data_IF_901772771035
#
_entry.id   IF_901772771035
#
_cell.length_a   1.000
_cell.length_b   1.000
_cell.length_c   1.000
_cell.angle_alpha   90.00
_cell.angle_beta   90.00
_cell.angle_gamma   90.00
#
_symmetry.space_group_name_H-M   'P 1'
#
loop_
_entity.id
_entity.type
_entity.pdbx_description
1 polymer ?
#
# COMPACT_ATOMS: atom_id res chain seq x y z
N UNK A 1 24.92 -23.87 -14.74
CA UNK A 1 25.80 -22.84 -14.06
C UNK A 1 26.07 -21.64 -14.81
N UNK A 2 25.00 -21.34 -14.71
CA UNK A 2 25.56 -19.48 -15.50
C UNK A 2 24.67 -18.48 -14.32
N UNK A 3 25.89 -17.67 -13.75
CA UNK A 3 25.49 -16.97 -12.74
C UNK A 3 25.48 -15.49 -13.60
N UNK A 4 24.10 -15.51 -13.10
CA UNK A 4 23.69 -14.03 -13.72
C UNK A 4 24.34 -12.77 -13.32
N UNK A 5 25.62 -12.24 -14.17
CA UNK A 5 26.61 -11.00 -14.02
C UNK A 5 25.80 -10.00 -13.74
N UNK A 6 25.81 -9.28 -12.75
CA UNK A 6 24.98 -8.23 -12.30
C UNK A 6 25.96 -7.29 -12.71
N UNK A 7 25.40 -6.62 -14.06
CA UNK A 7 25.98 -5.56 -14.61
C UNK A 7 25.89 -4.22 -13.50
N UNK A 8 27.02 -4.08 -12.73
CA UNK A 8 27.33 -3.07 -11.94
C UNK A 8 26.93 -1.42 -13.05
N UNK A 9 26.31 -0.33 -13.06
CA UNK A 9 26.35 0.43 -13.83
C UNK A 9 27.28 1.39 -13.40
N UNK A 10 28.27 1.77 -14.22
CA UNK A 10 29.34 2.65 -13.99
C UNK A 10 28.98 4.25 -12.81
N UNK A 11 29.21 3.89 -11.62
CA UNK A 11 29.57 5.18 -10.57
C UNK A 11 30.04 6.13 -11.32
N UNK A 12 29.01 7.25 -11.60
CA UNK A 12 29.41 7.97 -11.75
C UNK A 12 30.23 8.89 -10.56
N UNK A 13 31.43 9.43 -9.90
CA UNK A 13 31.19 10.33 -8.53
C UNK A 13 30.52 11.26 -8.44
N UNK A 14 29.65 11.99 -9.47
CA UNK A 14 29.29 12.97 -8.77
C UNK A 14 27.71 12.96 -8.11
N UNK A 15 27.71 12.86 -6.99
CA UNK A 15 26.42 12.79 -5.82
C UNK A 15 26.21 13.86 -5.08
N UNK A 16 27.04 15.50 -5.71
CA UNK A 16 26.77 16.52 -4.89
C UNK A 16 26.20 17.35 -5.47
N UNK A 17 25.01 17.33 -6.91
CA UNK A 17 24.10 18.04 -7.36
C UNK A 17 22.81 17.20 -7.43
N UNK A 18 22.16 16.64 -6.67
CA UNK A 18 21.15 16.08 -6.54
C UNK A 18 20.15 17.31 -5.63
N UNK A 19 19.80 18.48 -6.31
CA UNK A 19 19.06 19.40 -5.76
C UNK A 19 17.77 18.97 -5.36
N UNK A 20 16.71 18.93 -4.76
CA UNK A 20 15.59 18.60 -3.92
C UNK A 20 14.65 18.79 -5.32
N UNK A 21 14.74 20.20 -5.65
CA UNK A 21 14.02 20.41 -6.92
C UNK A 21 13.85 19.40 -8.09
N UNK A 22 14.82 18.27 -8.50
CA UNK A 22 15.25 17.91 -9.33
C UNK A 22 14.17 16.60 -8.99
N UNK A 23 14.03 16.03 -8.25
CA UNK A 23 13.52 15.18 -7.26
C UNK A 23 11.87 14.86 -7.27
N UNK A 24 11.38 16.11 -6.85
CA UNK A 24 10.49 16.03 -7.14
C UNK A 24 9.21 15.62 -8.54
N UNK A 25 8.72 14.30 -8.63
CA UNK A 25 7.67 13.68 -9.28
C UNK A 25 8.60 12.95 -10.56
N UNK A 26 9.42 12.27 -10.36
CA UNK A 26 10.63 11.36 -11.16
C UNK A 26 10.35 10.66 -10.09
N UNK A 27 10.29 8.83 -10.70
CA UNK A 27 10.75 7.50 -9.73
C UNK A 27 12.05 7.72 -9.93
N UNK A 28 12.41 7.10 -8.33
CA UNK A 28 13.98 7.07 -8.09
C UNK A 28 14.59 5.94 -8.27
N UNK A 29 15.35 5.85 -9.18
CA UNK A 29 15.46 4.43 -9.08
C UNK A 29 16.50 3.90 -7.99
N UNK A 30 17.27 2.73 -7.80
CA UNK A 30 17.75 2.10 -6.80
C UNK A 30 19.38 2.54 -6.62
N UNK A 31 19.34 2.84 -8.24
CA UNK A 31 21.30 3.34 -8.52
C UNK A 31 21.74 4.36 -8.05
N UNK A 32 19.98 5.26 -7.51
CA UNK A 32 20.79 6.51 -6.42
C UNK A 32 21.30 6.79 -5.04
N UNK A 33 21.41 5.60 -4.82
CA UNK A 33 21.51 5.28 -3.25
C UNK A 33 22.41 4.28 -2.94
N UNK A 34 23.58 3.93 -1.86
CA UNK A 34 24.07 2.97 -1.71
C UNK A 34 22.84 1.94 -1.63
N UNK A 35 23.16 0.26 -1.67
CA UNK A 35 22.01 -0.45 -1.34
C UNK A 35 21.62 -0.75 0.16
N UNK A 36 22.27 -0.63 1.37
CA UNK A 36 21.95 -0.12 2.30
C UNK A 36 20.83 0.84 3.03
N UNK A 37 21.29 2.02 1.93
CA UNK A 37 20.74 3.18 2.44
C UNK A 37 19.31 3.33 1.32
N UNK A 38 19.00 2.46 0.44
CA UNK A 38 18.14 2.21 -0.31
C UNK A 38 16.98 1.32 0.47
N UNK A 39 17.56 0.44 1.03
CA UNK A 39 16.64 -0.71 2.03
C UNK A 39 16.11 0.10 3.09
N UNK A 40 17.06 0.84 3.53
CA UNK A 40 16.13 1.80 4.94
C UNK A 40 15.00 2.88 4.17
N UNK A 41 15.46 3.59 3.12
CA UNK A 41 14.83 4.35 2.98
C UNK A 41 13.19 3.86 1.83
N UNK A 42 13.51 2.44 1.36
CA UNK A 42 12.30 1.36 1.14
C UNK A 42 11.36 1.53 2.55
N UNK A 43 12.36 1.05 3.24
CA UNK A 43 11.81 0.59 5.22
C UNK A 43 10.58 1.63 5.27
N UNK A 44 11.14 3.24 5.25
CA UNK A 44 10.52 4.32 5.88
C UNK A 44 9.24 4.49 5.23
N UNK A 45 9.37 4.38 3.79
CA UNK A 45 8.03 3.86 2.77
C UNK A 45 7.06 2.78 3.45
N UNK A 46 7.60 2.08 3.25
CA UNK A 46 6.78 0.78 3.63
C UNK A 46 5.96 0.70 5.33
N UNK A 47 6.90 1.57 6.00
CA UNK A 47 5.99 2.04 7.54
C UNK A 47 4.87 2.74 6.99
N UNK A 48 5.36 3.98 6.32
CA UNK A 48 4.39 4.97 6.43
C UNK A 48 3.00 4.04 5.33
N UNK A 49 3.31 3.48 4.81
CA UNK A 49 2.15 2.68 3.77
C UNK A 49 1.37 1.94 4.65
N UNK A 50 1.80 1.10 5.61
CA UNK A 50 1.24 -0.02 6.39
C UNK A 50 0.90 0.19 7.67
N UNK A 51 1.91 0.60 8.32
CA UNK A 51 1.71 0.79 9.48
C UNK A 51 1.14 2.96 10.01
N UNK A 52 1.00 3.09 9.13
CA UNK A 52 0.93 4.85 9.07
C UNK A 52 1.17 5.37 10.03
N UNK A 53 2.56 4.31 10.59
CA UNK A 53 3.39 5.66 11.52
C UNK A 53 4.92 5.27 11.08
N UNK A 54 5.99 5.89 11.61
CA UNK A 54 7.66 5.86 11.53
C UNK A 54 8.23 6.45 12.77
N UNK A 55 8.87 5.81 13.47
CA UNK A 55 9.55 6.33 14.84
C UNK A 55 11.17 5.60 14.23
N UNK A 56 12.21 6.74 14.56
CA UNK A 56 13.41 6.33 15.00
C UNK A 56 14.06 5.30 14.72
N UNK A 57 13.37 4.73 16.68
CA UNK A 57 13.44 3.20 17.02
C UNK A 57 13.34 1.95 16.35
N UNK A 58 11.75 2.00 15.15
CA UNK A 58 11.64 1.23 14.46
C UNK A 58 13.20 0.70 13.31
N UNK A 59 13.56 2.47 12.88
CA UNK A 59 15.05 1.85 11.90
C UNK A 59 16.07 1.73 12.80
N UNK A 60 16.34 2.14 13.96
CA UNK A 60 17.51 1.27 14.67
C UNK A 60 17.04 0.20 14.80
N UNK A 61 16.44 -0.47 15.77
CA UNK A 61 16.11 -2.12 15.82
C UNK A 61 16.02 -2.95 14.61
N UNK A 62 15.50 -2.16 13.70
CA UNK A 62 15.37 -3.38 12.25
C UNK A 62 17.00 -3.16 11.82
N UNK A 63 17.37 -2.02 11.38
CA UNK A 63 18.50 -1.91 10.66
C UNK A 63 20.14 -2.07 11.61
N UNK A 64 20.03 -2.10 12.92
CA UNK A 64 20.84 -1.78 13.91
C UNK A 64 21.91 -0.55 13.47
N UNK A 65 21.43 0.25 13.22
CA UNK A 65 22.17 1.48 12.94
C UNK A 65 22.01 2.90 14.34
N UNK A 66 22.28 3.56 14.20
CA UNK A 66 22.62 4.90 15.26
C UNK A 66 21.43 5.75 15.32
N UNK A 67 20.38 6.01 15.94
CA UNK A 67 19.87 7.09 15.59
C UNK A 67 20.17 8.60 15.40
N UNK A 68 21.36 9.18 15.49
CA UNK A 68 21.97 9.79 14.25
C UNK A 68 21.60 9.66 13.20
N UNK A 69 21.91 8.49 12.43
CA UNK A 69 21.92 7.68 10.88
C UNK A 69 20.18 7.81 10.79
N UNK A 70 19.78 7.13 11.51
CA UNK A 70 18.03 7.19 11.38
C UNK A 70 17.11 8.40 10.93
N UNK A 71 17.69 9.28 12.31
CA UNK A 71 17.13 10.74 11.99
C UNK A 71 17.87 11.33 10.19
N UNK A 72 18.96 10.96 10.06
CA UNK A 72 19.38 11.06 8.90
C UNK A 72 18.44 10.87 7.04
N UNK A 73 18.51 9.51 7.43
CA UNK A 73 17.66 8.77 6.57
C UNK A 73 15.64 9.43 6.80
N UNK A 74 15.66 9.44 7.73
CA UNK A 74 14.20 10.62 7.88
C UNK A 74 13.99 11.65 6.81
N UNK A 75 14.96 12.87 7.15
CA UNK A 75 15.35 13.91 6.85
C UNK A 75 15.36 13.50 5.08
N UNK A 76 16.38 12.69 4.99
CA UNK A 76 16.69 12.53 2.97
C UNK A 76 15.09 11.87 2.73
N UNK A 77 14.71 11.15 3.36
CA UNK A 77 12.97 10.44 2.89
C UNK A 77 12.30 12.03 2.64
N UNK A 78 12.09 12.79 3.63
CA UNK A 78 11.43 13.92 3.33
C UNK A 78 11.96 14.78 2.64
N UNK A 79 13.29 15.11 2.32
CA UNK A 79 13.48 15.69 1.05
C UNK A 79 13.48 15.30 -0.78
N UNK A 80 13.08 13.70 -0.71
CA UNK A 80 12.93 12.77 -1.69
C UNK A 80 11.35 13.37 -2.12
N UNK A 81 10.71 13.06 -0.62
CA UNK A 81 8.46 12.86 -1.07
C UNK A 81 8.65 14.02 0.06
N UNK A 82 8.57 15.60 -0.73
CA UNK A 82 8.05 16.50 0.39
C UNK A 82 6.87 16.40 1.36
N UNK A 83 5.39 15.75 0.77
CA UNK A 83 4.41 15.80 0.70
C UNK A 83 4.21 14.61 1.57
N UNK A 84 4.83 13.36 1.82
CA UNK A 84 4.69 12.22 1.99
C UNK A 84 4.36 12.28 3.70
N UNK A 85 5.18 13.46 4.57
CA UNK A 85 5.05 13.33 5.97
C UNK A 85 4.18 14.33 6.00
N UNK A 86 3.37 14.01 7.36
CA UNK A 86 2.86 15.05 7.99
C UNK A 86 3.92 16.22 9.04
N UNK A 87 3.43 17.27 9.01
CA UNK A 87 4.89 17.99 9.70
C UNK A 87 4.79 17.61 11.21
N UNK A 88 5.82 17.62 12.23
CA UNK A 88 6.24 17.77 13.35
C UNK A 88 4.68 17.84 14.32
N UNK A 89 4.39 16.96 15.39
CA UNK A 89 3.45 17.57 16.12
C UNK A 89 3.99 17.20 17.14
N UNK A 90 3.79 18.02 18.25
CA UNK A 90 4.05 18.15 19.50
C UNK A 90 3.20 16.79 20.84
N UNK A 91 3.82 16.17 20.42
CA UNK A 91 2.96 14.98 21.80
C UNK A 91 2.50 13.75 20.89
N UNK A 92 3.19 14.18 19.34
CA UNK A 92 3.10 12.77 18.65
C UNK A 92 4.44 11.70 18.50
N UNK A 93 5.19 11.22 18.95
CA UNK A 93 6.26 10.46 19.28
C UNK A 93 6.65 9.90 17.88
N UNK A 94 6.07 10.06 16.79
CA UNK A 94 6.20 9.55 15.41
C UNK A 94 5.70 10.25 14.38
N UNK A 95 6.61 9.85 12.99
CA UNK A 95 5.81 10.43 11.64
C UNK A 95 4.83 9.81 11.45
N UNK A 96 3.79 10.46 11.01
CA UNK A 96 2.29 10.21 10.30
C UNK A 96 2.70 10.56 8.82
N UNK A 97 2.20 9.64 7.44
CA UNK A 97 1.48 10.14 6.08
C UNK A 97 0.57 10.88 6.06
N UNK A 98 0.72 12.00 5.65
CA UNK A 98 -0.54 12.73 4.64
C UNK A 98 -1.43 11.69 4.00
N UNK A 99 -2.89 12.70 4.32
CA UNK A 99 -4.16 11.81 3.05
C UNK A 99 -3.73 11.70 1.82
N UNK A 100 -2.76 12.56 1.30
CA UNK A 100 -2.46 12.51 -0.04
C UNK A 100 -1.09 11.35 -0.24
N UNK A 101 -0.49 10.79 0.75
CA UNK A 101 0.70 9.76 0.66
C UNK A 101 0.70 8.98 -0.77
N UNK A 102 1.36 8.97 -1.53
CA UNK A 102 1.45 8.20 -2.47
C UNK A 102 2.82 7.52 -2.50
N UNK A 103 3.08 6.18 -2.46
CA UNK A 103 4.79 6.07 -2.58
C UNK A 103 5.88 6.54 -3.63
N UNK A 104 7.19 6.29 -3.91
CA UNK A 104 7.81 7.02 -4.90
C UNK A 104 8.74 6.03 -4.72
N UNK A 105 9.27 5.74 -3.62
CA UNK A 105 10.57 4.55 -4.16
C UNK A 105 9.98 3.16 -4.22
N UNK A 106 8.94 2.60 -3.60
CA UNK A 106 8.51 1.18 -3.79
C UNK A 106 7.82 1.08 -4.89
N UNK A 107 7.98 -0.31 -5.91
CA UNK A 107 7.25 -0.53 -7.10
C UNK A 107 6.31 -1.65 -6.54
N UNK A 108 5.15 -1.46 -7.37
CA UNK A 108 3.73 -2.55 -7.05
C UNK A 108 4.37 -3.93 -7.68
N UNK A 109 5.66 -4.26 -7.64
CA UNK A 109 6.48 -5.39 -6.95
C UNK A 109 6.83 -5.59 -6.15
N UNK A 110 7.21 -4.90 -5.62
CA UNK A 110 7.95 -4.40 -4.24
C UNK A 110 7.36 -4.78 -3.31
N UNK A 111 5.92 -5.41 -3.26
CA UNK A 111 4.93 -4.84 -2.19
C UNK A 111 4.84 -6.94 -1.73
N UNK A 112 5.45 -7.60 -2.73
CA UNK A 112 5.14 -8.95 -2.34
C UNK A 112 6.25 -9.51 -1.28
N UNK A 113 7.52 -8.54 -1.13
CA UNK A 113 8.17 -8.54 -0.03
C UNK A 113 7.74 -8.38 1.73
N UNK A 114 6.92 -9.16 2.42
CA UNK A 114 5.73 -8.84 3.43
C UNK A 114 6.78 -9.44 4.48
N UNK A 115 8.57 -9.37 4.84
CA UNK A 115 8.95 -9.34 5.60
C UNK A 115 10.64 -9.25 5.10
N UNK A 116 11.06 -9.58 6.46
CA UNK A 116 13.12 -8.91 6.28
C UNK A 116 13.13 -10.31 5.94
N UNK A 117 12.53 -11.21 6.75
CA UNK A 117 12.98 -12.25 6.90
C UNK A 117 13.17 -13.60 5.57
N UNK A 118 12.12 -12.71 4.64
CA UNK A 118 11.83 -13.61 3.53
C UNK A 118 13.20 -13.28 2.81
N UNK A 119 14.05 -12.48 3.67
CA UNK A 119 15.63 -12.41 2.50
C UNK A 119 16.65 -13.33 2.89
N UNK A 120 16.40 -14.99 3.85
CA UNK A 120 17.21 -15.92 3.85
C UNK A 120 17.00 -16.07 2.68
N UNK A 121 18.34 -16.61 2.14
CA UNK A 121 18.86 -17.45 0.93
C UNK A 121 17.88 -18.73 1.15
N UNK A 122 17.57 -19.20 0.34
CA UNK A 122 16.78 -20.75 0.43
C UNK A 122 17.98 -21.74 1.06
N UNK A 123 17.99 -22.23 2.22
CA UNK A 123 18.76 -22.97 2.41
C UNK A 123 18.86 -24.20 1.69
N UNK A 124 20.02 -25.04 1.22
CA UNK A 124 20.13 -25.72 0.39
C UNK A 124 19.36 -27.12 0.54
N UNK A 125 18.23 -27.39 -0.05
CA UNK A 125 17.33 -28.19 0.06
C UNK A 125 16.33 -28.54 -1.34
N UNK A 126 16.61 -29.22 -1.76
CA UNK A 126 15.99 -29.87 -3.59
C UNK A 126 14.40 -28.91 -3.72
N UNK A 127 13.79 -28.44 -2.97
CA UNK A 127 12.69 -27.53 -3.62
C UNK A 127 13.08 -26.22 -4.56
N UNK A 128 12.34 -27.10 -5.65
CA UNK A 128 11.86 -26.17 -6.72
C UNK A 128 10.71 -25.19 -6.73
N UNK A 129 11.38 -24.06 -6.15
CA UNK A 129 10.18 -23.07 -6.30
C UNK A 129 9.64 -22.81 -7.41
N UNK A 130 8.35 -22.60 -7.91
CA UNK A 130 7.42 -22.46 -8.88
C UNK A 130 7.87 -21.21 -9.19
N UNK A 131 8.25 -20.01 -9.99
CA UNK A 131 8.24 -19.04 -9.89
C UNK A 131 6.65 -18.52 -9.83
N UNK A 132 6.90 -17.37 -8.58
CA UNK A 132 5.30 -16.77 -8.60
C UNK A 132 5.04 -15.95 -9.81
N UNK A 133 4.04 -15.60 -10.10
CA UNK A 133 3.95 -14.42 -11.30
C UNK A 133 3.40 -13.45 -10.45
N UNK A 134 4.78 -12.64 -11.35
CA UNK A 134 5.10 -11.10 -10.13
C UNK A 134 4.01 -10.35 -10.76
N UNK A 135 2.81 -9.61 -9.47
CA UNK A 135 1.42 -9.12 -10.14
C UNK A 135 2.02 -7.50 -9.98
N UNK A 136 1.72 -6.40 -11.05
CA UNK A 136 2.27 -5.36 -10.39
C UNK A 136 0.80 -4.55 -9.89
N UNK A 137 1.09 -4.00 -8.43
CA UNK A 137 -0.09 -3.34 -7.80
C UNK A 137 -0.16 -2.30 -7.90
N UNK A 138 -1.41 -2.01 -7.48
CA UNK A 138 -1.21 -0.02 -8.03
C UNK A 138 -1.24 0.51 -6.77
N UNK A 139 -0.12 1.05 -6.26
CA UNK A 139 0.38 1.40 -5.24
C UNK A 139 -0.68 2.54 -4.92
N UNK A 140 -0.75 3.48 -5.89
CA UNK A 140 -1.68 4.86 -5.56
C UNK A 140 -2.79 4.45 -4.57
N UNK A 141 -3.64 3.67 -5.97
CA UNK A 141 -5.26 3.36 -5.16
C UNK A 141 -4.94 2.58 -3.87
N UNK A 142 -3.58 1.85 -3.74
CA UNK A 142 -3.60 1.07 -2.19
C UNK A 142 -3.47 2.09 -1.01
N UNK A 143 -2.55 2.89 -1.49
CA UNK A 143 -2.69 4.49 -0.30
C UNK A 143 -3.30 5.09 0.09
N UNK A 144 -4.48 5.28 -0.63
CA UNK A 144 -5.49 5.76 -0.39
C UNK A 144 -6.74 4.81 0.04
N UNK A 145 -7.06 3.63 -0.91
CA UNK A 145 -7.61 2.28 0.76
C UNK A 145 -7.56 2.34 1.88
N UNK A 146 -6.13 2.25 1.61
CA UNK A 146 -5.64 2.27 3.48
C UNK A 146 -5.50 3.55 4.10
N UNK A 147 -5.78 4.92 3.51
CA UNK A 147 -5.46 5.87 4.17
C UNK A 147 -7.33 6.19 4.26
N UNK A 148 -8.05 5.43 3.78
CA UNK A 148 -9.70 5.64 3.94
C UNK A 148 -9.71 4.76 4.77
N UNK A 149 -10.01 3.78 4.66
CA UNK A 149 -9.48 2.51 6.30
C UNK A 149 -9.22 3.02 7.48
N UNK A 150 -8.33 4.08 7.68
CA UNK A 150 -7.62 4.65 8.84
C UNK A 150 -8.46 5.72 9.37
N UNK A 151 -9.11 6.52 8.34
CA UNK A 151 -9.89 7.77 8.78
C UNK A 151 -11.29 7.63 8.69
N UNK A 152 -12.09 6.06 8.71
CA UNK A 152 -12.88 5.30 8.27
C UNK A 152 -14.60 6.50 6.94
N UNK A 153 -13.30 6.71 6.08
CA UNK A 153 -13.80 7.68 4.96
C UNK A 153 -14.30 6.66 3.92
N UNK A 154 -15.47 6.99 3.23
CA UNK A 154 -15.64 6.18 1.95
C UNK A 154 -15.10 7.33 0.61
N UNK A 155 -15.04 6.18 -0.36
CA UNK A 155 -14.88 6.30 -1.42
C UNK A 155 -15.57 6.51 -2.58
N UNK A 156 -14.95 6.54 -3.76
CA UNK A 156 -15.52 7.26 -5.03
C UNK A 156 -14.66 6.38 -5.87
N UNK A 157 -14.76 5.43 -6.68
CA UNK A 157 -13.22 4.78 -7.86
C UNK A 157 -14.26 4.29 -8.62
N UNK A 158 -13.96 4.22 -10.18
CA UNK A 158 -14.25 3.50 -11.44
C UNK A 158 -13.64 2.26 -11.22
N UNK A 159 -14.70 1.20 -11.12
CA UNK A 159 -14.20 -0.08 -10.59
C UNK A 159 -14.42 -1.55 -12.09
N UNK A 160 -14.06 -1.93 -12.70
CA UNK A 160 -14.44 -3.21 -13.65
C UNK A 160 -15.10 -4.44 -12.85
N UNK A 161 -15.75 -4.95 -13.47
CA UNK A 161 -16.25 -5.92 -12.85
C UNK A 161 -16.53 -7.46 -13.81
N UNK A 162 -17.15 -8.29 -13.60
CA UNK A 162 -17.39 -9.47 -14.92
C UNK A 162 -17.94 -8.67 -15.82
N UNK A 163 -19.60 -8.06 -15.06
CA UNK A 163 -20.91 -7.54 -16.00
C UNK A 163 -20.56 -6.12 -16.43
N UNK A 164 -19.54 -5.58 -15.97
CA UNK A 164 -19.09 -4.09 -16.70
C UNK A 164 -17.75 -4.16 -16.89
N UNK A 165 -16.57 -4.56 -18.10
CA UNK A 165 -15.36 -4.53 -18.14
C UNK A 165 -14.66 -3.20 -18.11
N UNK A 166 -15.60 -2.27 -18.46
CA UNK A 166 -15.15 -1.02 -18.83
C UNK A 166 -15.74 -0.32 -17.67
N UNK A 167 -15.56 -0.99 -16.31
CA UNK A 167 -16.10 0.11 -15.09
C UNK A 167 -17.76 0.52 -14.74
N UNK A 168 -17.65 0.72 -13.47
CA UNK A 168 -18.72 1.75 -13.25
C UNK A 168 -18.49 2.58 -12.02
N UNK A 169 -18.97 3.54 -11.59
CA UNK A 169 -18.40 3.99 -10.46
C UNK A 169 -19.17 3.73 -9.57
N UNK A 170 -18.21 3.27 -8.38
CA UNK A 170 -18.68 2.75 -7.08
C UNK A 170 -18.44 3.48 -6.03
N UNK A 171 -19.42 3.89 -5.31
CA UNK A 171 -19.09 4.55 -3.74
C UNK A 171 -18.51 3.16 -2.51
N UNK A 172 -17.61 3.08 -1.78
CA UNK A 172 -17.45 2.40 -0.80
C UNK A 172 -17.22 2.65 0.23
N UNK A 173 -17.13 1.82 1.29
CA UNK A 173 -16.40 2.27 2.45
C UNK A 173 -15.68 0.85 2.77
N UNK A 174 -13.94 1.40 2.77
CA UNK A 174 -13.45 0.11 2.97
C UNK A 174 -13.18 -0.20 4.34
N UNK A 175 -12.81 -1.52 4.51
CA UNK A 175 -13.07 -1.56 6.08
C UNK A 175 -11.58 -1.94 6.34
N UNK A 176 -11.36 -3.40 5.65
CA UNK A 176 -10.14 -4.04 5.82
C UNK A 176 -9.11 -4.00 4.50
N UNK A 177 -8.26 -4.83 4.52
CA UNK A 177 -7.19 -5.02 3.22
C UNK A 177 -6.85 -6.69 3.88
N UNK A 178 -6.83 -7.52 2.76
CA UNK A 178 -6.31 -9.21 2.77
C UNK A 178 -5.39 -9.37 1.45
N UNK A 179 -4.39 -10.59 1.49
CA UNK A 179 -3.70 -10.62 0.41
C UNK A 179 -3.31 -11.99 0.35
N UNK A 180 -4.35 -12.69 -0.61
CA UNK A 180 -4.66 -13.96 -0.77
C UNK A 180 -4.65 -14.54 -2.42
N UNK A 181 -3.75 -15.46 -2.45
CA UNK A 181 -3.40 -15.86 -4.11
C UNK A 181 -2.68 -14.76 -4.85
N UNK A 182 -1.76 -13.81 -4.23
CA UNK A 182 -0.19 -12.73 -4.56
C UNK A 182 -1.18 -11.76 -5.13
N UNK A 183 -3.10 -11.83 -4.62
CA UNK A 183 -3.52 -10.76 -4.63
C UNK A 183 -4.50 -9.50 -3.70
N UNK A 184 -4.00 -8.42 -3.63
CA UNK A 184 -4.63 -7.82 -2.93
C UNK A 184 -6.26 -7.35 -2.65
N UNK A 185 -6.94 -7.75 -1.69
CA UNK A 185 -8.72 -8.02 -1.50
C UNK A 185 -8.77 -7.25 -0.92
N UNK A 186 -9.93 -6.08 -1.20
CA UNK A 186 -10.00 -4.48 0.15
C UNK A 186 -11.67 -5.62 0.44
N UNK A 187 -12.04 -5.73 1.65
CA UNK A 187 -13.01 -5.88 1.79
C UNK A 187 -13.69 -3.85 2.06
N UNK A 188 -14.87 -4.21 2.01
CA UNK A 188 -16.20 -3.00 1.90
C UNK A 188 -17.08 -2.89 1.95
N UNK A 189 -17.43 -2.00 2.61
CA UNK A 189 -19.50 -1.48 2.03
C UNK A 189 -19.59 -0.82 1.16
N UNK A 190 -20.29 -1.65 -0.16
CA UNK A 190 -21.13 -1.23 -1.31
C UNK A 190 -22.13 -0.51 -1.21
N UNK A 191 -22.00 0.60 -1.06
CA UNK A 191 -23.32 1.35 -1.15
C UNK A 191 -24.42 1.19 -2.13
N UNK A 192 -23.76 0.88 -3.58
CA UNK A 192 -24.86 0.47 -4.85
C UNK A 192 -25.59 -0.89 -4.33
N UNK A 193 -25.08 -2.05 -3.30
CA UNK A 193 -25.56 -3.15 -3.00
C UNK A 193 -26.15 -3.05 -1.47
N UNK A 194 -25.76 -1.93 -0.61
CA UNK A 194 -26.23 -2.23 0.76
C UNK A 194 -25.71 -3.23 1.01
N UNK A 195 -24.31 -3.44 1.06
CA UNK A 195 -23.70 -5.10 2.08
C UNK A 195 -22.10 -4.67 1.16
N UNK A 196 -21.16 -5.65 2.17
CA UNK A 196 -19.93 -6.19 1.94
C UNK A 196 -19.94 -6.80 1.00
N UNK A 197 -18.46 -6.34 -0.07
CA UNK A 197 -17.88 -7.21 -0.74
C UNK A 197 -16.70 -6.95 -0.62
N UNK A 198 -15.54 -8.27 -1.41
CA UNK A 198 -14.73 -7.91 -1.64
C UNK A 198 -14.13 -7.62 -3.60
N UNK A 199 -12.99 -6.22 -3.47
CA UNK A 199 -12.93 -5.92 -4.38
C UNK A 199 -11.28 -6.16 -4.68
N UNK A 200 -10.86 -6.63 -5.72
CA UNK A 200 -9.35 -6.48 -6.10
C UNK A 200 -8.65 -5.52 -6.69
N UNK A 201 -7.94 -4.93 -6.11
CA UNK A 201 -7.08 -3.80 -6.40
C UNK A 201 -6.79 -3.59 -7.74
N UNK A 202 -6.36 -4.58 -8.49
CA UNK A 202 -6.21 -4.64 -9.58
C UNK A 202 -7.75 -4.35 -11.23
N UNK A 203 -8.36 -4.33 -10.12
CA UNK A 203 -9.48 -4.26 -10.75
C UNK A 203 -10.21 -2.12 -10.97
N UNK A 204 -9.59 -2.01 -9.91
CA UNK A 204 -9.53 0.05 -10.02
C UNK A 204 -8.85 0.48 -11.05
N UNK A 205 -9.93 1.29 -11.83
CA UNK A 205 -9.63 1.93 -12.63
C UNK A 205 -9.10 3.34 -12.86
N UNK A 206 -9.86 3.79 -11.99
CA UNK A 206 -9.48 5.19 -11.26
C UNK A 206 -8.56 5.12 -10.08
N UNK A 207 -8.17 6.11 -9.82
CA UNK A 207 -7.46 6.51 -7.82
C UNK A 207 -9.06 6.40 -7.59
N UNK A 208 -8.97 6.10 -6.32
CA UNK A 208 -10.28 6.26 -5.15
C UNK A 208 -10.25 7.73 -4.80
N UNK A 209 -11.78 8.68 -4.68
CA UNK A 209 -11.51 9.65 -4.36
C UNK A 209 -12.27 9.68 -2.48
N UNK A 210 -12.35 10.33 -1.68
CA UNK A 210 -12.56 10.84 -0.56
C UNK A 210 -14.16 11.13 -0.94
N UNK A 211 -15.15 10.68 -0.63
CA UNK A 211 -16.51 11.68 -0.71
C UNK A 211 -16.68 12.36 0.40
N UNK A 212 -16.62 13.59 0.20
CA UNK A 212 -17.14 14.84 1.22
C UNK A 212 -18.35 15.26 1.63
N UNK A 213 -19.14 14.59 0.47
CA UNK A 213 -20.45 15.22 -0.24
C UNK A 213 -21.20 14.27 -0.78
N UNK A 214 -22.63 14.07 -0.40
CA UNK A 214 -23.34 13.59 -1.55
C UNK A 214 -23.77 14.07 -2.97
N UNK A 215 -22.91 13.48 -4.42
CA UNK A 215 -23.07 13.96 -5.62
C UNK A 215 -24.70 13.98 -5.91
N UNK A 216 -25.15 14.92 -6.32
CA UNK A 216 -26.27 14.96 -6.93
C UNK A 216 -26.47 14.62 -8.02
N UNK A 217 -26.23 13.79 -8.72
CA UNK A 217 -25.86 13.43 -9.97
C UNK A 217 -27.35 12.44 -10.08
N UNK A 218 -28.28 12.70 -10.86
CA UNK A 218 -29.16 11.45 -11.62
C UNK A 218 -28.61 10.05 -12.07
N UNK A 219 -27.37 10.33 -12.52
CA UNK A 219 -26.88 8.81 -12.28
C UNK A 219 -26.77 7.72 -11.11
N UNK A 220 -26.68 8.60 -9.97
CA UNK A 220 -26.39 7.62 -8.30
C UNK A 220 -27.39 6.76 -8.65
N UNK A 221 -27.22 5.70 -8.81
CA UNK A 221 -28.18 4.13 -8.73
C UNK A 221 -29.31 4.60 -7.09
N UNK A 222 -30.27 3.47 -7.08
CA UNK A 222 -30.97 3.45 -6.25
C UNK A 222 -31.42 3.65 -5.01
N UNK A 223 -29.50 4.02 -4.53
CA UNK A 223 -29.16 3.99 -2.88
C UNK A 223 -27.90 4.86 -2.83
N UNK A 224 -28.50 6.63 -3.46
CA UNK A 224 -27.96 7.63 -3.02
C UNK A 224 -28.66 8.29 -1.89
N UNK A 225 -29.47 8.09 -1.77
CA UNK A 225 -30.25 8.34 -0.06
C UNK A 225 -30.05 7.64 0.67
N UNK A 226 -30.00 6.38 1.13
CA UNK A 226 -29.13 5.43 1.98
C UNK A 226 -27.81 5.88 2.45
N UNK A 227 -26.60 6.55 1.21
CA UNK A 227 -25.47 6.87 1.37
C UNK A 227 -25.93 8.16 2.84
N UNK A 228 -26.79 9.52 2.67
CA UNK A 228 -26.71 10.46 3.12
C UNK A 228 -27.84 10.35 4.03
N UNK A 229 -28.29 9.13 4.69
CA UNK A 229 -29.04 8.79 5.84
C UNK A 229 -28.09 8.27 6.79
N UNK A 230 -26.92 7.51 6.33
CA UNK A 230 -26.46 6.66 7.00
C UNK A 230 -24.90 7.42 7.18
N UNK A 231 -24.67 9.18 6.99
CA UNK A 231 -23.72 9.73 6.67
C UNK A 231 -22.29 8.93 6.03
N UNK A 232 -22.12 8.03 4.81
CA UNK A 232 -21.17 7.21 4.74
C UNK A 232 -20.80 6.29 6.10
N UNK A 233 -21.40 5.79 6.79
CA UNK A 233 -20.70 5.05 8.14
C UNK A 233 -22.03 3.60 7.44
N UNK A 234 -21.35 2.54 7.39
CA UNK A 234 -22.22 1.21 7.07
C UNK A 234 -23.28 0.79 8.40
N UNK A 235 -24.37 0.95 7.51
CA UNK A 235 -25.48 0.99 9.36
C UNK A 235 -25.64 -0.83 9.68
N UNK A 236 -24.71 -1.78 9.13
CA UNK A 236 -24.27 -3.03 9.73
C UNK A 236 -22.76 -3.46 9.81
N UNK A 237 -22.26 -4.00 10.85
CA UNK A 237 -21.07 -4.66 11.27
C UNK A 237 -20.65 -5.67 10.35
N UNK A 238 -19.42 -5.99 9.74
CA UNK A 238 -19.13 -6.89 8.97
C UNK A 238 -18.83 -8.24 9.73
N UNK A 239 -20.10 -8.95 10.19
CA UNK A 239 -19.60 -10.32 10.96
C UNK A 239 -19.32 -11.05 10.29
N UNK A 240 -19.21 -11.49 8.77
CA UNK A 240 -18.69 -12.25 8.12
C UNK A 240 -17.26 -12.17 8.05
N UNK A 241 -16.85 -11.03 8.63
CA UNK A 241 -14.95 -10.73 8.14
C UNK A 241 -14.57 -11.50 9.59
N UNK A 242 -15.16 -10.93 10.53
CA UNK A 242 -14.91 -11.61 12.11
C UNK A 242 -14.93 -12.81 12.29
N UNK A 243 -15.87 -13.46 11.56
CA UNK A 243 -16.30 -15.30 11.75
C UNK A 243 -14.58 -15.73 11.61
N UNK A 244 -14.31 -16.59 12.97
CA UNK A 244 -13.15 -17.28 12.40
C UNK A 244 -13.47 -18.46 12.10
N UNK A 245 -13.38 -19.29 11.11
CA UNK A 245 -13.76 -20.95 10.85
C UNK A 245 -12.53 -21.66 10.64
N UNK A 246 -12.62 -22.65 11.72
CA UNK A 246 -11.62 -23.74 11.54
C UNK A 246 -11.81 -24.86 10.90
N UNK A 247 -11.08 -25.41 9.59
CA UNK A 247 -11.15 -26.19 8.84
C UNK A 247 -9.92 -27.65 9.44
N UNK A 248 -10.22 -28.55 9.23
CA UNK A 248 -9.85 -30.31 9.51
C UNK A 248 -9.77 -30.26 8.10
N UNK A 249 -8.58 -30.61 7.53
CA UNK A 249 -8.16 -31.65 6.19
C UNK A 249 -8.07 -32.75 6.31
N UNK A 250 -8.97 -33.93 6.03
CA UNK A 250 -8.79 -34.91 6.24
C UNK A 250 -8.21 -35.56 5.08
N UNK A 251 -7.21 -36.36 5.44
CA UNK A 251 -6.94 -37.31 3.87
C UNK A 251 -8.09 -38.28 3.13
N UNK A 252 -7.77 -37.81 1.90
CA UNK A 252 -9.13 -38.97 1.08
C UNK A 252 -9.23 -40.34 1.44
N UNK A 253 -9.78 -41.02 1.77
CA UNK A 253 -9.64 -42.38 2.00
C UNK A 253 -9.51 -43.38 0.84
N UNK A 254 -9.75 -42.64 -0.31
CA UNK A 254 -8.85 -43.41 -1.82
C UNK A 254 -7.96 -43.49 -2.33
#
# INVERSE_FOLDING_TARGET
>A
MQYLQYIKPAISEDTSTLSAANLAGRRIEAGAFSHPQWLRLCFIERQLLWERRLTTTMLMETFGISRPQAQKDIKLYQQIAPTAMKPYQLGIPYHQPTEGFEPVLLSGEDLQWQSIEDYAPPSAGHATEMPMLKRRHNLPVLARLLSAIEHKRSIEAVIATMSSPKGRIRRLTPTAVAFVNNRYHIRAFCWDHMGYRDFLIGRFKSNPEVVTAPRSDKSSGKNASAFEQYKGVPPEADTDWEQIVELELKPNPH
#
